data_IF_811872887494
#
_entry.id   IF_811872887494
#
_cell.length_a   1.000
_cell.length_b   1.000
_cell.length_c   1.000
_cell.angle_alpha   90.00
_cell.angle_beta   90.00
_cell.angle_gamma   90.00
#
_symmetry.space_group_name_H-M   'P 1'
#
loop_
_entity.id
_entity.type
_entity.pdbx_description
1 polymer ?
#
# COMPACT_ATOMS: atom_id res chain seq x y z
N UNK A 1 0.66 4.44 39.93
CA UNK A 1 0.21 2.83 39.46
C UNK A 1 1.79 2.74 38.81
N UNK A 2 2.73 2.15 39.38
CA UNK A 2 3.63 1.90 39.17
C UNK A 2 3.69 0.70 39.11
N UNK A 3 4.03 -0.67 37.38
CA UNK A 3 4.16 -1.75 37.44
C UNK A 3 5.58 -2.07 37.36
N UNK A 4 6.83 -1.22 37.45
CA UNK A 4 8.09 -1.80 36.99
C UNK A 4 8.71 -2.03 38.12
N UNK A 5 9.14 -3.30 37.85
CA UNK A 5 9.71 -4.30 39.02
C UNK A 5 11.23 -3.55 40.32
N UNK A 6 10.76 -2.89 40.95
CA UNK A 6 11.83 -2.00 42.19
C UNK A 6 13.31 -3.01 42.02
N UNK A 7 13.36 -3.60 41.79
CA UNK A 7 14.86 -4.25 41.65
C UNK A 7 15.13 -5.36 40.37
N UNK A 8 16.13 -4.72 40.14
CA UNK A 8 16.86 -5.80 38.74
C UNK A 8 16.65 -7.56 38.72
N UNK A 9 15.85 -7.85 38.24
CA UNK A 9 15.75 -9.42 38.55
C UNK A 9 16.27 -10.19 37.20
N UNK A 10 17.37 -11.21 37.86
CA UNK A 10 18.37 -11.55 36.96
C UNK A 10 18.05 -12.65 35.47
N UNK A 11 17.01 -13.13 36.27
CA UNK A 11 16.18 -13.94 35.14
C UNK A 11 14.87 -14.19 34.94
N UNK A 12 14.06 -13.47 34.66
CA UNK A 12 12.72 -13.60 34.24
C UNK A 12 12.11 -13.61 32.58
N UNK A 13 11.44 -14.79 32.35
CA UNK A 13 10.10 -15.12 31.02
C UNK A 13 9.81 -13.77 30.95
N UNK A 14 10.07 -12.73 30.23
CA UNK A 14 8.99 -10.95 30.12
C UNK A 14 7.88 -11.63 29.36
N UNK A 15 7.10 -11.33 29.48
CA UNK A 15 5.49 -11.21 28.55
C UNK A 15 5.39 -10.06 28.25
N UNK A 16 4.68 -9.31 27.08
CA UNK A 16 4.41 -8.40 26.47
C UNK A 16 2.46 -8.54 26.05
N UNK A 17 2.16 -7.73 26.65
CA UNK A 17 0.57 -7.89 26.84
C UNK A 17 -0.27 -6.08 26.41
N UNK A 18 -0.41 -6.69 25.30
CA UNK A 18 -1.41 -5.19 24.39
C UNK A 18 -2.76 -4.60 24.88
N UNK A 19 -3.53 -3.39 25.49
CA UNK A 19 -4.57 -3.27 25.88
C UNK A 19 -5.03 -3.86 27.21
N UNK A 20 -4.05 -3.84 27.85
CA UNK A 20 -4.75 -4.53 29.35
C UNK A 20 -3.28 -4.39 30.12
N UNK A 21 -3.67 -3.57 31.37
CA UNK A 21 -2.73 -3.41 32.54
C UNK A 21 -2.10 -4.42 33.99
N UNK A 22 -0.82 -5.05 34.01
CA UNK A 22 -0.58 -6.01 34.67
C UNK A 22 -0.37 -5.41 35.94
N UNK A 23 -1.32 -6.36 37.46
CA UNK A 23 -1.39 -5.21 38.66
C UNK A 23 -0.31 -6.49 39.29
N UNK A 24 1.00 -5.95 39.71
CA UNK A 24 1.68 -7.21 40.22
C UNK A 24 1.31 -7.11 41.52
N UNK A 25 0.91 -6.74 42.51
CA UNK A 25 -0.01 -7.32 43.76
C UNK A 25 -1.01 -8.54 44.20
N UNK A 26 -1.78 -8.20 42.69
CA UNK A 26 -2.87 -9.44 42.51
C UNK A 26 -2.50 -10.53 42.00
N UNK A 27 -1.25 -10.32 41.29
CA UNK A 27 -1.20 -10.54 39.76
C UNK A 27 -2.16 -11.01 38.66
N UNK A 28 -3.01 -10.19 38.55
CA UNK A 28 -4.11 -10.46 37.70
C UNK A 28 -3.98 -8.81 36.30
N UNK A 29 -4.54 -9.11 35.62
CA UNK A 29 -4.37 -8.05 33.96
C UNK A 29 -5.92 -7.41 34.70
N UNK A 30 -5.80 -5.88 34.38
CA UNK A 30 -7.03 -4.74 34.99
C UNK A 30 -6.82 -4.06 33.62
N UNK A 31 -8.08 -2.90 33.85
CA UNK A 31 -7.57 -1.48 33.07
C UNK A 31 -7.34 -1.71 31.50
N UNK A 32 -8.48 -3.03 31.14
CA UNK A 32 -8.64 -3.42 29.42
C UNK A 32 -9.21 -2.22 28.73
N UNK A 33 -8.27 -2.12 28.28
CA UNK A 33 -8.79 -0.93 26.47
C UNK A 33 -9.44 -1.71 25.78
N UNK A 34 -10.76 -0.42 25.67
CA UNK A 34 -12.09 -0.60 24.97
C UNK A 34 -12.12 0.24 24.03
N UNK A 35 -11.89 -0.65 22.72
CA UNK A 35 -12.04 -0.33 21.41
C UNK A 35 -11.59 -1.18 20.05
N UNK A 36 -11.22 -0.56 19.18
CA UNK A 36 -10.31 -1.59 18.05
C UNK A 36 -9.04 -1.34 18.07
N UNK A 37 -8.24 -2.04 18.00
CA UNK A 37 -6.51 -2.05 17.55
C UNK A 37 -6.53 -2.35 16.37
N UNK A 38 -5.62 -1.88 15.32
CA UNK A 38 -5.10 -1.92 14.08
C UNK A 38 -3.74 -1.87 14.07
N UNK A 39 -3.12 -2.99 12.90
CA UNK A 39 -1.82 -2.18 12.62
C UNK A 39 -0.36 -2.06 13.73
N UNK A 40 -0.44 -3.24 14.80
CA UNK A 40 0.43 -2.90 15.62
C UNK A 40 1.47 -3.51 15.11
N UNK A 41 3.14 -2.72 15.26
CA UNK A 41 4.18 -3.31 15.26
C UNK A 41 4.77 -3.36 16.27
N UNK A 42 6.18 -4.08 16.95
CA UNK A 42 6.92 -4.71 17.64
C UNK A 42 8.06 -4.75 17.85
N UNK A 43 9.29 -3.93 17.90
CA UNK A 43 10.39 -4.30 17.08
C UNK A 43 11.43 -4.16 18.37
N UNK A 44 11.53 -5.40 19.19
CA UNK A 44 12.79 -5.60 19.92
C UNK A 44 14.10 -4.83 19.65
N UNK A 45 14.45 -4.41 21.17
CA UNK A 45 15.39 -3.58 20.77
C UNK A 45 16.30 -2.62 20.23
N UNK A 46 15.17 -2.08 19.43
CA UNK A 46 15.20 -1.54 17.67
C UNK A 46 14.46 -0.28 18.24
N UNK A 47 14.62 0.96 17.78
CA UNK A 47 14.00 2.18 17.48
C UNK A 47 13.70 2.17 16.22
N UNK A 48 12.07 2.99 15.80
CA UNK A 48 11.71 2.87 14.37
C UNK A 48 11.82 3.61 13.79
N UNK A 49 12.53 3.87 12.75
CA UNK A 49 12.87 4.96 11.92
C UNK A 49 11.73 5.80 11.30
N UNK A 50 12.02 7.26 12.15
CA UNK A 50 11.17 8.36 11.86
C UNK A 50 10.31 9.11 10.53
N UNK A 51 11.13 8.02 9.53
CA UNK A 51 10.44 8.30 7.83
C UNK A 51 9.49 6.74 7.68
N UNK A 52 9.42 5.90 8.63
CA UNK A 52 8.25 4.45 8.69
C UNK A 52 7.08 5.34 9.21
N UNK A 53 7.23 6.07 10.51
CA UNK A 53 6.17 6.65 11.31
C UNK A 53 5.38 7.35 10.50
N UNK A 54 6.33 8.26 9.51
CA UNK A 54 5.54 9.29 9.08
C UNK A 54 4.59 8.71 7.63
N UNK A 55 5.60 7.15 7.11
CA UNK A 55 4.96 6.48 6.28
C UNK A 55 3.51 6.32 6.87
N UNK A 56 3.57 5.56 7.73
CA UNK A 56 2.24 4.92 8.54
C UNK A 56 1.26 5.98 9.16
N UNK A 57 1.57 7.42 9.01
CA UNK A 57 0.21 7.96 8.95
C UNK A 57 -0.01 8.38 7.64
N UNK A 58 0.35 8.29 6.60
CA UNK A 58 -0.11 8.94 5.28
C UNK A 58 -1.02 8.01 4.93
N UNK A 59 -2.06 8.60 4.30
CA UNK A 59 -3.28 7.46 3.38
C UNK A 59 -2.43 7.30 2.20
N UNK A 60 -2.24 6.32 2.24
CA UNK A 60 -1.98 5.06 1.13
C UNK A 60 -2.61 5.65 -0.50
N UNK A 61 -3.99 6.01 0.06
CA UNK A 61 -5.04 6.48 -1.69
C UNK A 61 -6.03 7.74 -1.19
N UNK A 62 -5.64 8.34 -2.13
CA UNK A 62 -5.77 10.27 -1.38
C UNK A 62 -6.43 11.27 -3.11
N UNK A 63 -7.10 11.64 -2.67
CA UNK A 63 -7.21 12.66 -4.18
C UNK A 63 -6.20 13.38 -4.22
N UNK A 64 -5.81 13.64 -5.14
CA UNK A 64 -4.86 14.64 -5.68
C UNK A 64 -4.68 15.81 -6.57
N UNK A 65 -4.20 16.95 -6.35
CA UNK A 65 -4.53 17.49 -7.26
C UNK A 65 -3.62 19.20 -7.95
N UNK A 66 -2.88 18.67 -8.63
CA UNK A 66 -1.45 19.29 -9.36
C UNK A 66 -1.63 20.03 -9.97
N UNK A 67 -2.73 21.25 -9.79
CA UNK A 67 -3.01 22.31 -10.49
C UNK A 67 -2.95 23.33 -9.45
N UNK A 68 -2.19 23.54 -8.64
CA UNK A 68 -1.78 24.46 -7.76
C UNK A 68 -1.60 25.90 -8.25
N UNK A 69 -0.44 25.73 -8.84
CA UNK A 69 0.13 27.13 -9.57
C UNK A 69 -0.55 27.18 -10.13
N UNK A 70 -1.96 26.84 -11.55
CA UNK A 70 -2.72 27.25 -12.03
C UNK A 70 -4.29 27.96 -11.42
N UNK A 71 -4.30 28.39 -9.97
CA UNK A 71 -5.03 29.10 -9.81
C UNK A 71 -4.86 30.27 -10.13
N UNK A 72 -6.37 30.92 -9.85
CA UNK A 72 -6.15 32.43 -10.20
C UNK A 72 -6.53 33.38 -9.08
N UNK A 73 -6.31 34.51 -8.39
CA UNK A 73 -7.22 35.02 -7.39
C UNK A 73 -8.42 34.32 -7.14
N UNK A 74 -8.95 34.39 -5.60
CA UNK A 74 -10.32 34.18 -5.15
C UNK A 74 -10.30 32.68 -5.32
N UNK A 75 -9.35 31.72 -6.03
CA UNK A 75 -9.76 30.07 -6.04
C UNK A 75 -8.85 29.86 -5.07
N UNK A 76 -9.40 28.43 -4.49
CA UNK A 76 -8.20 27.29 -3.75
C UNK A 76 -8.57 26.12 -3.89
N UNK A 77 -8.17 25.10 -3.60
CA UNK A 77 -7.95 23.90 -3.27
C UNK A 77 -6.90 23.86 -1.58
N UNK A 78 -8.33 23.11 -0.94
CA UNK A 78 -7.41 22.76 0.37
C UNK A 78 -7.93 21.28 0.35
N UNK A 79 -6.75 20.87 1.10
CA UNK A 79 -7.02 19.48 1.49
C UNK A 79 -7.23 18.84 2.92
N UNK A 80 -7.82 18.32 3.18
CA UNK A 80 -8.18 17.74 4.81
C UNK A 80 -6.90 17.71 5.58
N UNK A 81 -6.70 17.64 6.35
CA UNK A 81 -4.93 17.17 7.36
C UNK A 81 -5.24 15.64 7.04
N UNK A 82 -6.25 14.85 7.56
CA UNK A 82 -6.26 13.76 7.31
C UNK A 82 -6.50 13.00 5.68
N UNK A 83 -6.34 13.68 4.68
CA UNK A 83 -6.63 13.39 2.97
C UNK A 83 -7.74 12.90 3.02
N UNK A 84 -8.81 12.97 4.25
CA UNK A 84 -10.21 12.05 3.84
C UNK A 84 -11.49 13.15 2.56
N UNK A 85 -11.21 14.27 2.53
CA UNK A 85 -11.74 15.38 1.87
C UNK A 85 -10.76 16.15 1.46
N UNK A 86 -11.83 16.91 -0.34
CA UNK A 86 -10.76 18.09 -0.62
C UNK A 86 -11.92 19.18 -1.04
N UNK A 87 -11.48 20.08 -0.37
CA UNK A 87 -12.61 21.40 -1.04
C UNK A 87 -11.97 22.35 -2.20
N UNK A 88 -12.65 22.74 -3.33
CA UNK A 88 -12.18 23.16 -4.25
C UNK A 88 -13.34 24.60 -4.10
N UNK A 89 -12.53 25.88 -4.32
CA UNK A 89 -13.52 26.95 -4.82
C UNK A 89 -12.96 27.65 -5.86
N UNK A 90 -14.00 28.11 -6.73
CA UNK A 90 -13.51 28.51 -7.82
C UNK A 90 -14.35 29.98 -8.06
N UNK A 91 -14.10 30.83 -8.62
CA UNK A 91 -15.08 31.86 -9.19
C UNK A 91 -16.08 31.99 -9.64
N UNK A 92 -16.31 30.84 -11.10
CA UNK A 92 -17.48 30.90 -11.88
C UNK A 92 -17.76 29.15 -11.76
N UNK A 93 -18.69 29.03 -12.47
CA UNK A 93 -19.11 27.47 -12.73
C UNK A 93 -18.16 26.51 -13.40
N UNK A 94 -18.03 27.29 -14.65
CA UNK A 94 -16.97 26.90 -15.98
C UNK A 94 -15.99 26.80 -15.31
N UNK A 95 -15.11 27.46 -14.10
CA UNK A 95 -14.03 27.20 -13.44
C UNK A 95 -14.02 26.30 -13.08
N UNK A 96 -15.08 25.92 -11.85
CA UNK A 96 -15.11 24.77 -11.29
C UNK A 96 -15.18 23.36 -11.80
N UNK A 97 -15.76 23.30 -12.59
CA UNK A 97 -15.41 22.44 -13.86
C UNK A 97 -14.20 22.01 -14.06
N UNK A 98 -13.81 23.01 -14.80
CA UNK A 98 -12.25 22.75 -15.52
C UNK A 98 -11.54 22.23 -14.06
N UNK A 99 -11.93 23.26 -13.05
CA UNK A 99 -10.59 22.24 -11.77
C UNK A 99 -10.89 20.98 -11.47
N UNK A 100 -12.41 20.52 -11.51
CA UNK A 100 -12.86 19.59 -11.08
C UNK A 100 -12.23 18.57 -11.86
N UNK A 101 -11.79 18.71 -13.20
CA UNK A 101 -11.33 17.50 -14.22
C UNK A 101 -9.98 17.27 -13.59
N UNK A 102 -9.19 18.34 -13.02
CA UNK A 102 -7.84 18.41 -12.55
C UNK A 102 -7.29 17.21 -11.42
N UNK A 103 -8.66 16.95 -10.40
CA UNK A 103 -8.88 15.99 -9.34
C UNK A 103 -8.53 14.79 -10.01
N UNK A 104 -6.78 14.37 -8.94
CA UNK A 104 -6.99 12.67 -9.54
C UNK A 104 -7.34 11.96 -8.55
N UNK A 105 -7.33 10.59 -8.48
CA UNK A 105 -7.02 9.46 -7.61
C UNK A 105 -5.97 8.93 -7.78
N UNK A 106 -4.85 9.31 -6.42
CA UNK A 106 -3.98 8.51 -6.41
C UNK A 106 -3.63 7.30 -5.11
N UNK A 107 -3.23 6.17 -5.86
CA UNK A 107 -2.64 5.21 -4.70
C UNK A 107 -0.98 4.61 -4.82
N UNK A 108 -0.63 4.79 -4.05
CA UNK A 108 0.59 4.45 -3.25
C UNK A 108 1.13 3.13 -2.69
N UNK A 109 0.10 1.81 -2.52
CA UNK A 109 0.06 0.81 -2.70
C UNK A 109 0.74 0.43 -3.42
N UNK A 110 2.02 -1.03 -3.36
CA UNK A 110 2.67 -1.93 -4.52
C UNK A 110 1.55 -2.86 -4.77
N UNK A 111 0.53 -3.09 -4.10
CA UNK A 111 -0.76 -3.70 -4.60
C UNK A 111 -2.06 -3.03 -4.15
N UNK A 112 -2.69 -3.00 -4.88
CA UNK A 112 -3.73 -1.89 -4.59
C UNK A 112 -4.79 -2.79 -4.66
N UNK A 113 -5.48 -2.53 -3.27
CA UNK A 113 -6.95 -3.51 -2.96
C UNK A 113 -7.99 -2.96 -4.50
N UNK A 114 -8.29 -4.06 -4.71
CA UNK A 114 -9.39 -4.10 -5.96
C UNK A 114 -10.25 -3.55 -5.44
N UNK A 115 -11.51 -2.95 -6.05
CA UNK A 115 -12.90 -2.41 -5.89
C UNK A 115 -12.97 -1.22 -6.12
N UNK A 116 -14.40 -0.72 -5.51
CA UNK A 116 -15.08 0.64 -5.94
C UNK A 116 -14.85 1.69 -4.67
N UNK A 117 -14.06 2.79 -5.17
CA UNK A 117 -14.14 4.19 -4.14
C UNK A 117 -15.32 4.44 -4.53
N UNK A 118 -15.97 4.82 -3.83
CA UNK A 118 -17.23 5.74 -3.70
C UNK A 118 -17.33 7.29 -3.31
N UNK A 119 -17.47 8.17 -3.78
CA UNK A 119 -16.92 9.52 -3.53
C UNK A 119 -18.36 10.28 -3.41
N UNK A 120 -18.32 11.05 -3.02
CA UNK A 120 -19.45 12.41 -2.76
C UNK A 120 -19.24 14.09 -2.95
N UNK A 121 -19.67 14.11 -4.04
CA UNK A 121 -19.25 16.29 -4.54
C UNK A 121 -20.63 16.85 -3.82
N UNK A 122 -20.33 17.59 -3.11
CA UNK A 122 -20.88 18.70 -2.25
C UNK A 122 -20.94 20.15 -2.69
N UNK A 123 -21.99 21.01 -3.46
CA UNK A 123 -21.38 21.88 -3.99
C UNK A 123 -22.25 23.21 -3.47
N UNK A 124 -21.58 24.24 -2.66
CA UNK A 124 -22.17 25.38 -2.13
C UNK A 124 -21.80 26.71 -3.19
N UNK A 125 -22.94 27.51 -3.27
CA UNK A 125 -22.76 28.68 -4.16
C UNK A 125 -23.14 30.17 -3.62
N UNK A 126 -22.56 30.62 -3.58
CA UNK A 126 -22.59 31.57 -2.84
C UNK A 126 -23.06 32.64 -4.54
N UNK A 127 -24.29 33.56 -4.42
CA UNK A 127 -24.78 34.54 -5.36
C UNK A 127 -24.49 35.36 -5.17
N UNK A 128 -23.94 36.47 -6.49
CA UNK A 128 -24.12 37.97 -6.40
C UNK A 128 -24.97 38.72 -4.95
N UNK A 129 -26.13 38.13 -5.13
CA UNK A 129 -27.04 38.19 -3.79
C UNK A 129 -27.07 38.60 -2.29
N UNK A 130 -25.54 37.56 -2.14
CA UNK A 130 -25.50 37.11 -0.63
C UNK A 130 -26.12 35.91 -0.46
N UNK A 131 -26.55 35.63 -1.26
CA UNK A 131 -27.43 34.20 -0.90
C UNK A 131 -26.74 33.23 -1.41
N UNK A 132 -26.92 31.96 -0.26
CA UNK A 132 -26.05 30.81 -0.65
C UNK A 132 -26.84 29.72 -0.50
N UNK A 133 -26.55 28.99 -1.67
CA UNK A 133 -27.35 27.70 -2.51
C UNK A 133 -26.54 26.45 -2.27
N UNK A 134 -26.84 25.31 -1.64
CA UNK A 134 -27.24 24.21 -1.34
C UNK A 134 -27.20 23.67 -2.74
N UNK A 135 -26.13 22.66 -3.78
CA UNK A 135 -26.81 22.25 -4.85
C UNK A 135 -26.93 20.08 -4.44
N UNK A 136 -27.41 19.05 -5.32
CA UNK A 136 -27.98 18.04 -4.96
C UNK A 136 -26.69 17.62 -4.57
N UNK A 137 -26.08 16.69 -3.94
CA UNK A 137 -25.13 15.63 -3.66
C UNK A 137 -24.90 14.88 -5.12
N UNK A 138 -24.15 15.19 -5.36
CA UNK A 138 -23.30 14.17 -6.69
C UNK A 138 -22.71 12.94 -6.48
N UNK A 139 -22.84 11.90 -6.50
CA UNK A 139 -22.32 10.74 -6.31
C UNK A 139 -21.67 9.95 -7.50
N UNK A 140 -20.20 9.69 -7.27
CA UNK A 140 -18.95 8.80 -8.02
C UNK A 140 -18.34 8.03 -7.69
N UNK A 141 -17.86 7.01 -8.56
CA UNK A 141 -16.64 5.84 -8.03
C UNK A 141 -15.94 5.34 -9.15
N UNK A 142 -14.71 5.77 -8.09
CA UNK A 142 -13.62 5.48 -8.77
C UNK A 142 -13.14 3.60 -8.82
N UNK A 143 -13.09 2.64 -9.87
CA UNK A 143 -12.77 1.20 -9.89
C UNK A 143 -11.49 1.21 -9.99
N UNK A 144 -10.44 0.38 -8.68
CA UNK A 144 -9.66 -0.01 -8.72
C UNK A 144 -9.22 -1.35 -9.13
N UNK A 145 -8.92 -1.97 -10.27
CA UNK A 145 -8.81 -2.71 -11.06
C UNK A 145 -7.62 -3.78 -10.44
N UNK A 146 -7.58 -5.36 -10.03
CA UNK A 146 -6.83 -5.75 -9.74
C UNK A 146 -5.22 -6.06 -10.99
N UNK A 147 -4.57 -6.12 -10.04
CA UNK A 147 -2.95 -6.13 -10.70
C UNK A 147 -2.97 -7.15 -11.39
N UNK A 148 -2.73 -7.98 -12.81
CA UNK A 148 -2.82 -9.34 -13.36
C UNK A 148 -1.64 -10.19 -12.42
N UNK A 149 -1.90 -11.42 -12.12
CA UNK A 149 -0.63 -11.79 -11.61
C UNK A 149 -0.16 -12.66 -12.45
N UNK A 150 1.25 -12.62 -12.42
CA UNK A 150 1.97 -13.11 -13.55
C UNK A 150 2.29 -14.74 -13.37
N UNK A 151 1.66 -15.09 -14.53
CA UNK A 151 1.88 -16.60 -15.18
C UNK A 151 3.31 -16.84 -15.01
N UNK A 152 3.75 -17.73 -14.22
CA UNK A 152 5.20 -18.21 -14.55
C UNK A 152 5.06 -19.96 -14.88
N UNK A 153 5.54 -20.09 -15.92
CA UNK A 153 5.97 -20.98 -17.52
C UNK A 153 6.90 -21.69 -17.15
N UNK A 154 7.32 -22.83 -16.55
CA UNK A 154 8.89 -23.49 -16.79
C UNK A 154 8.41 -24.97 -17.78
N UNK A 155 9.23 -24.42 -18.65
CA UNK A 155 9.11 -26.09 -20.04
C UNK A 155 10.76 -26.42 -19.89
N UNK A 156 10.37 -27.96 -20.37
CA UNK A 156 11.78 -28.58 -20.57
C UNK A 156 11.98 -29.89 -20.96
N UNK A 157 12.81 -30.68 -21.42
CA UNK A 157 12.82 -31.83 -21.21
C UNK A 157 12.63 -32.81 -19.87
N UNK A 158 12.02 -33.59 -19.58
CA UNK A 158 11.83 -34.57 -19.06
C UNK A 158 12.67 -35.31 -18.32
N UNK A 159 13.46 -35.85 -19.52
CA UNK A 159 14.33 -36.58 -19.13
C UNK A 159 15.75 -36.73 -20.54
N UNK A 160 17.00 -36.47 -19.80
CA UNK A 160 18.27 -35.97 -20.68
C UNK A 160 18.89 -37.60 -20.61
N UNK A 161 19.29 -37.48 -22.08
CA UNK A 161 20.21 -38.44 -22.27
C UNK A 161 21.94 -38.30 -22.44
N UNK A 162 22.12 -38.35 -21.22
CA UNK A 162 24.22 -37.77 -21.34
C UNK A 162 24.90 -39.31 -21.77
N UNK A 163 25.91 -38.73 -21.98
CA UNK A 163 27.05 -40.26 -22.74
C UNK A 163 27.95 -40.28 -21.59
N UNK A 164 28.34 -41.68 -21.29
CA UNK A 164 29.49 -41.46 -20.15
C UNK A 164 30.68 -40.73 -20.28
N UNK A 165 31.19 -40.21 -21.16
CA UNK A 165 31.90 -39.17 -21.09
C UNK A 165 32.09 -37.96 -20.07
N UNK A 166 30.77 -37.19 -20.93
CA UNK A 166 29.83 -35.77 -20.06
C UNK A 166 29.62 -36.54 -19.22
N UNK A 167 28.83 -37.62 -18.51
CA UNK A 167 28.63 -37.36 -16.89
C UNK A 167 29.76 -37.43 -16.18
N UNK A 168 31.37 -37.58 -16.47
CA UNK A 168 32.78 -37.71 -15.98
C UNK A 168 32.93 -36.21 -16.27
N UNK A 169 32.39 -35.37 -17.42
CA UNK A 169 33.65 -34.37 -17.28
C UNK A 169 32.34 -33.04 -17.05
N UNK A 170 30.95 -33.60 -16.80
CA UNK A 170 30.09 -32.24 -16.45
C UNK A 170 29.16 -32.51 -17.31
N UNK A 171 28.23 -33.00 -17.28
CA UNK A 171 26.96 -32.67 -17.51
C UNK A 171 25.75 -31.87 -17.88
N UNK A 172 25.12 -30.80 -18.45
CA UNK A 172 24.22 -30.04 -18.14
C UNK A 172 22.73 -30.83 -17.71
N UNK A 173 22.54 -30.49 -16.56
CA UNK A 173 21.40 -31.17 -15.67
C UNK A 173 20.29 -30.83 -16.58
N UNK A 174 19.92 -29.78 -17.26
CA UNK A 174 18.83 -28.77 -17.53
C UNK A 174 18.81 -28.01 -18.96
N UNK A 175 19.47 -28.81 -20.02
CA UNK A 175 20.08 -28.58 -21.13
C UNK A 175 18.91 -27.39 -21.93
N UNK A 176 17.37 -27.90 -21.44
CA UNK A 176 16.21 -26.97 -22.10
C UNK A 176 15.30 -26.73 -21.31
N UNK A 177 15.76 -26.09 -20.09
CA UNK A 177 14.79 -25.30 -19.45
C UNK A 177 14.30 -24.12 -19.94
N UNK A 178 13.57 -23.71 -19.83
CA UNK A 178 12.75 -22.22 -20.33
C UNK A 178 11.55 -21.96 -19.63
N UNK A 179 12.06 -20.61 -18.94
CA UNK A 179 11.48 -19.95 -17.85
C UNK A 179 10.55 -18.97 -18.34
N UNK A 180 9.26 -18.82 -18.90
CA UNK A 180 8.46 -17.79 -19.52
C UNK A 180 7.72 -17.06 -18.22
N UNK A 181 7.99 -15.79 -18.03
CA UNK A 181 6.73 -14.57 -17.08
C UNK A 181 5.95 -14.13 -18.15
N UNK A 182 4.51 -14.22 -17.94
CA UNK A 182 4.22 -13.70 -18.96
C UNK A 182 3.25 -12.82 -17.91
N UNK A 183 2.82 -11.49 -17.94
CA UNK A 183 2.54 -10.55 -17.35
C UNK A 183 1.29 -9.88 -17.96
N UNK A 184 -0.04 -9.36 -17.70
CA UNK A 184 -0.57 -8.62 -18.89
C UNK A 184 -0.48 -7.22 -18.06
N UNK A 185 0.01 -6.58 -18.35
CA UNK A 185 0.43 -4.76 -17.55
C UNK A 185 -0.29 -3.60 -18.66
N UNK A 186 -1.73 -3.36 -18.60
CA UNK A 186 -2.13 -1.96 -18.90
C UNK A 186 -2.71 -2.47 -20.48
N UNK A 187 -3.03 -3.41 -20.67
CA UNK A 187 -3.21 -4.22 -21.70
C UNK A 187 -2.40 -4.41 -22.82
N UNK A 188 -0.97 -4.04 -22.43
CA UNK A 188 0.06 -5.05 -23.14
C UNK A 188 0.45 -6.26 -22.74
N UNK A 189 0.65 -7.22 -23.20
CA UNK A 189 1.34 -8.70 -23.24
C UNK A 189 2.79 -8.58 -22.86
N UNK A 190 4.05 -8.80 -22.15
CA UNK A 190 5.05 -8.90 -21.67
C UNK A 190 5.46 -9.75 -20.94
N UNK A 191 6.47 -10.72 -22.08
CA UNK A 191 6.61 -11.81 -22.19
C UNK A 191 8.65 -11.89 -21.97
N UNK A 192 9.19 -12.09 -20.89
CA UNK A 192 10.42 -12.67 -20.38
C UNK A 192 10.94 -13.74 -20.71
N UNK A 193 11.90 -14.02 -21.85
CA UNK A 193 12.37 -15.45 -21.39
C UNK A 193 14.11 -15.42 -20.83
N UNK A 194 14.13 -16.40 -19.83
CA UNK A 194 15.55 -16.70 -19.34
C UNK A 194 15.98 -18.07 -19.63
N UNK A 195 16.84 -17.96 -20.18
CA UNK A 195 17.53 -18.91 -20.51
C UNK A 195 19.09 -19.07 -19.88
N UNK A 196 18.85 -20.76 -19.36
CA UNK A 196 20.06 -20.75 -18.20
C UNK A 196 21.31 -21.88 -18.82
N UNK A 197 21.87 -20.81 -19.19
CA UNK A 197 23.54 -21.44 -19.61
C UNK A 197 24.29 -22.07 -18.61
N UNK A 198 24.15 -23.53 -18.40
CA UNK A 198 25.20 -23.97 -17.02
C UNK A 198 24.85 -23.73 -16.33
N UNK A 199 24.42 -24.12 -15.18
CA UNK A 199 24.36 -24.86 -14.05
C UNK A 199 25.40 -25.93 -13.69
N UNK A 200 26.76 -25.53 -13.55
CA UNK A 200 27.40 -26.95 -13.11
C UNK A 200 27.48 -27.19 -11.59
N UNK A 201 26.88 -28.32 -11.03
CA UNK A 201 26.84 -28.47 -9.36
C UNK A 201 28.00 -29.77 -10.02
N UNK A 202 28.81 -29.37 -8.81
CA UNK A 202 30.11 -29.65 -8.50
C UNK A 202 29.62 -30.86 -7.59
N UNK A 203 29.69 -32.27 -7.88
CA UNK A 203 28.60 -33.51 -6.74
C UNK A 203 30.00 -33.57 -5.94
N UNK A 204 30.29 -33.67 -4.46
CA UNK A 204 31.54 -34.05 -4.14
C UNK A 204 31.59 -35.61 -4.51
#
# INVERSE_FOLDING_TARGET
LDDWPLHRIKETKTRLVIGACWHGRNHIMSQFFKGHLASIYYLPHKIEQPQVLQCSHQCKEKLEFNAIDQLVPGENAIFATDSSSFSLKANTAEDLSLLLQRVTYGNTKNLPTPGYRTFFINTTVLCSNGKTLTLNPSKGSIFVQHEAEPVISISGLSVVNSDQHLVKTGAPMLPEIKITVTQNINGGKFQLYYKFSELAFDIP
#
